data_IF_203797128542
#
_entry.id   IF_203797128542
#
_cell.length_a   1.000
_cell.length_b   1.000
_cell.length_c   1.000
_cell.angle_alpha   90.00
_cell.angle_beta   90.00
_cell.angle_gamma   90.00
#
_symmetry.space_group_name_H-M   'P 1'
#
loop_
_entity.id
_entity.type
_entity.pdbx_description
1 polymer ?
#
# COMPACT_ATOMS: atom_id res chain seq x y z
N UNK A 1 7.60 -45.26 -11.31
CA UNK A 1 6.28 -44.40 -11.76
C UNK A 1 6.86 -43.77 -13.18
N UNK A 2 5.81 -44.36 -13.96
CA UNK A 2 6.20 -43.54 -15.49
C UNK A 2 5.74 -42.11 -15.43
N UNK A 3 6.63 -41.31 -16.51
CA UNK A 3 6.01 -40.15 -16.51
C UNK A 3 5.60 -40.46 -17.51
N UNK A 4 4.14 -39.82 -17.91
CA UNK A 4 3.23 -39.34 -18.63
C UNK A 4 3.57 -38.47 -19.13
N UNK A 5 4.23 -38.25 -20.20
CA UNK A 5 4.76 -37.66 -21.08
C UNK A 5 3.47 -36.68 -21.77
N UNK A 6 2.78 -35.71 -21.66
CA UNK A 6 1.26 -35.43 -22.09
C UNK A 6 2.04 -34.41 -23.59
N UNK A 7 2.40 -35.22 -24.70
CA UNK A 7 2.79 -34.08 -25.47
C UNK A 7 1.74 -33.62 -26.21
N UNK A 8 1.09 -32.43 -25.62
CA UNK A 8 0.18 -31.58 -26.91
C UNK A 8 1.52 -30.50 -28.02
N UNK A 9 0.75 -30.93 -28.89
CA UNK A 9 1.25 -30.03 -30.16
C UNK A 9 0.16 -29.37 -30.61
N UNK A 10 -0.02 -27.96 -30.05
CA UNK A 10 -0.85 -27.02 -31.10
C UNK A 10 0.02 -25.75 -30.74
N UNK A 11 -0.39 -24.84 -31.90
CA UNK A 11 -0.09 -23.60 -31.83
C UNK A 11 -0.57 -23.01 -30.95
N UNK A 12 1.00 -22.25 -30.17
CA UNK A 12 1.31 -21.21 -29.52
C UNK A 12 0.01 -19.93 -29.78
N UNK A 13 -0.73 -20.16 -28.54
CA UNK A 13 -1.82 -18.69 -28.36
C UNK A 13 -1.28 -17.25 -28.68
N UNK A 14 -1.19 -17.03 -30.11
CA UNK A 14 -0.78 -15.93 -30.12
C UNK A 14 -1.63 -14.24 -29.17
N UNK A 15 -1.13 -13.77 -28.47
CA UNK A 15 -1.60 -12.24 -27.86
C UNK A 15 -0.70 -11.55 -28.19
N UNK A 16 -1.48 -10.05 -28.35
CA UNK A 16 -0.49 -8.89 -28.75
C UNK A 16 -0.55 -7.78 -27.72
N UNK A 17 0.24 -7.55 -26.68
CA UNK A 17 0.85 -7.12 -25.52
C UNK A 17 -0.19 -6.05 -25.62
N UNK A 18 0.22 -4.93 -26.71
CA UNK A 18 -0.39 -3.77 -26.78
C UNK A 18 -1.90 -3.86 -26.80
N UNK A 19 -2.32 -4.69 -27.44
CA UNK A 19 -4.25 -5.19 -27.52
C UNK A 19 -4.75 -5.20 -25.91
N UNK A 20 -3.57 -6.38 -25.46
CA UNK A 20 -4.32 -6.09 -24.30
C UNK A 20 -3.87 -5.67 -23.17
N UNK A 21 -3.43 -4.77 -23.34
CA UNK A 21 -3.00 -3.09 -22.23
C UNK A 21 -4.89 -2.63 -22.78
N UNK A 22 -5.15 -2.46 -23.71
CA UNK A 22 -5.87 -1.81 -24.69
C UNK A 22 -7.58 -2.63 -23.66
N UNK A 23 -7.68 -3.53 -23.77
CA UNK A 23 -8.31 -4.39 -23.31
C UNK A 23 -8.16 -4.29 -21.77
N UNK A 24 -7.39 -3.90 -21.09
CA UNK A 24 -7.24 -3.71 -19.51
C UNK A 24 -7.86 -2.38 -19.26
N UNK A 25 -7.61 -1.47 -19.89
CA UNK A 25 -7.68 0.01 -20.18
C UNK A 25 -9.01 0.66 -20.18
N UNK A 26 -9.54 -0.59 -20.75
CA UNK A 26 -11.17 -0.82 -20.64
C UNK A 26 -11.69 0.01 -22.10
N UNK A 27 -10.90 -0.32 -23.21
CA UNK A 27 -11.31 0.70 -24.15
C UNK A 27 -12.36 -0.38 -24.62
N UNK A 28 -13.30 -0.31 -25.87
CA UNK A 28 -13.89 -0.74 -26.94
C UNK A 28 -13.11 -1.39 -27.82
N UNK A 29 -13.50 -2.28 -28.66
CA UNK A 29 -13.17 -3.00 -29.67
C UNK A 29 -12.79 -1.78 -31.05
N UNK A 30 -13.70 -0.87 -30.98
CA UNK A 30 -13.59 0.54 -31.84
C UNK A 30 -12.74 1.32 -31.49
N UNK A 31 -12.94 1.92 -30.51
CA UNK A 31 -11.55 2.90 -30.08
C UNK A 31 -10.56 2.11 -29.82
N UNK A 32 -9.88 0.52 -29.08
CA UNK A 32 -8.95 0.12 -29.56
C UNK A 32 -8.05 -0.02 -30.90
N UNK A 33 -8.89 0.04 -31.80
CA UNK A 33 -8.78 -0.01 -33.53
C UNK A 33 -8.50 1.27 -33.65
N UNK A 34 -9.26 2.40 -33.11
CA UNK A 34 -8.64 3.59 -33.80
C UNK A 34 -7.41 4.50 -32.92
N UNK A 35 -7.10 3.45 -31.96
CA UNK A 35 -5.77 3.84 -31.12
C UNK A 35 -4.84 3.04 -32.01
N UNK A 36 -4.67 1.96 -32.31
CA UNK A 36 -3.48 1.04 -33.42
C UNK A 36 -3.71 1.72 -34.57
N UNK A 37 -4.50 2.17 -35.61
CA UNK A 37 -4.38 3.13 -36.18
C UNK A 37 -3.57 4.60 -35.90
N UNK A 38 -3.53 5.18 -35.03
CA UNK A 38 -2.65 6.44 -34.99
C UNK A 38 -1.57 5.99 -33.89
N UNK A 39 -1.66 4.68 -33.63
CA UNK A 39 -0.08 4.02 -33.71
C UNK A 39 0.56 3.75 -34.59
N UNK A 40 0.26 3.23 -35.85
CA UNK A 40 0.77 2.96 -37.29
C UNK A 40 0.52 1.60 -37.35
N UNK A 41 -0.43 1.46 -36.79
CA UNK A 41 -0.25 -0.29 -37.01
C UNK A 41 -0.51 -0.95 -38.48
N UNK A 42 -1.13 -0.06 -39.24
CA UNK A 42 -1.71 -0.08 -40.47
C UNK A 42 -0.60 0.18 -41.89
N UNK A 43 0.77 0.93 -41.10
CA UNK A 43 1.95 1.32 -41.77
C UNK A 43 2.90 -0.34 -41.99
N UNK A 44 2.88 -0.74 -40.90
CA UNK A 44 3.87 -1.98 -40.44
C UNK A 44 3.53 -3.24 -41.06
N UNK A 45 2.05 -3.09 -41.26
CA UNK A 45 1.45 -4.57 -42.18
C UNK A 45 0.31 -3.96 -43.29
N UNK A 46 0.51 -4.37 -44.59
CA UNK A 46 -0.04 -4.39 -45.70
C UNK A 46 -1.48 -5.13 -45.46
N UNK A 47 -2.22 -4.38 -43.94
CA UNK A 47 -3.37 -4.99 -44.06
C UNK A 47 -4.41 -3.79 -44.02
N UNK A 48 -5.84 -4.08 -44.61
CA UNK A 48 -6.78 -2.94 -44.07
C UNK A 48 -7.42 -2.82 -42.76
N UNK A 49 -7.78 -1.74 -42.52
CA UNK A 49 -9.00 -1.26 -41.57
C UNK A 49 -9.35 -2.32 -40.82
N UNK A 50 -10.42 -3.11 -42.13
CA UNK A 50 -11.05 -3.90 -41.54
C UNK A 50 -10.38 -5.48 -41.22
N UNK A 51 -9.15 -5.99 -41.44
CA UNK A 51 -8.22 -6.27 -40.74
C UNK A 51 -8.08 -6.31 -39.81
N UNK A 52 -7.93 -4.95 -39.41
CA UNK A 52 -7.42 -4.93 -38.22
C UNK A 52 -8.19 -5.04 -37.05
N UNK A 53 -9.34 -4.52 -37.65
CA UNK A 53 -10.82 -4.56 -36.85
C UNK A 53 -11.32 -5.96 -35.99
N UNK A 54 -10.84 -6.76 -37.29
CA UNK A 54 -11.33 -8.54 -36.93
C UNK A 54 -10.72 -8.87 -36.12
N UNK A 55 -8.68 -8.93 -36.29
CA UNK A 55 -8.06 -9.21 -35.64
C UNK A 55 -7.88 -8.72 -34.03
N UNK A 56 -8.29 -7.22 -33.66
CA UNK A 56 -8.72 -6.61 -32.29
C UNK A 56 -9.57 -7.42 -31.80
N UNK A 57 -10.81 -7.71 -32.25
CA UNK A 57 -11.64 -8.06 -32.08
C UNK A 57 -11.37 -9.78 -31.54
N UNK A 58 -10.99 -10.62 -31.79
CA UNK A 58 -10.47 -11.68 -31.70
C UNK A 58 -9.75 -11.98 -30.70
N UNK A 59 -8.51 -11.31 -31.05
CA UNK A 59 -7.80 -10.74 -29.72
C UNK A 59 -8.86 -10.31 -28.22
N UNK A 60 -9.50 -9.50 -28.24
CA UNK A 60 -10.64 -9.28 -27.15
C UNK A 60 -11.29 -10.35 -26.94
N UNK A 61 -12.06 -11.11 -27.45
CA UNK A 61 -12.66 -12.75 -27.77
C UNK A 61 -11.57 -13.39 -26.65
N UNK A 62 -10.49 -13.70 -26.95
CA UNK A 62 -9.63 -14.37 -26.40
C UNK A 62 -8.88 -13.95 -25.18
N UNK A 63 -9.19 -12.72 -24.80
CA UNK A 63 -8.78 -12.23 -23.31
C UNK A 63 -9.56 -12.12 -22.82
N UNK A 64 -11.28 -12.18 -23.42
CA UNK A 64 -12.25 -12.36 -22.31
C UNK A 64 -12.33 -13.82 -21.91
N UNK A 65 -12.03 -14.76 -22.49
CA UNK A 65 -11.66 -16.54 -22.18
C UNK A 65 -10.92 -16.79 -21.39
N UNK A 66 -9.94 -16.18 -21.47
CA UNK A 66 -8.63 -16.00 -20.50
C UNK A 66 -9.08 -15.12 -19.33
N UNK A 67 -9.81 -14.51 -19.38
CA UNK A 67 -10.13 -13.56 -18.24
C UNK A 67 -10.63 -14.76 -16.95
N UNK A 68 -11.37 -15.96 -17.01
CA UNK A 68 -11.53 -16.75 -16.14
C UNK A 68 -10.66 -17.34 -15.03
N UNK A 69 -9.81 -17.79 -16.24
CA UNK A 69 -7.98 -18.17 -15.81
C UNK A 69 -7.18 -17.21 -15.24
N UNK A 70 -7.51 -15.95 -15.34
CA UNK A 70 -6.35 -14.78 -14.79
C UNK A 70 -7.19 -14.78 -13.76
N UNK A 71 -8.34 -14.81 -12.93
CA UNK A 71 -8.86 -14.35 -11.89
C UNK A 71 -8.65 -15.65 -10.99
N UNK A 72 -7.63 -17.02 -11.52
CA UNK A 72 -7.30 -17.90 -10.68
C UNK A 72 -5.80 -17.94 -11.35
N UNK A 73 -4.50 -17.66 -10.92
CA UNK A 73 -3.59 -17.76 -11.45
C UNK A 73 -2.64 -18.73 -11.32
N UNK A 74 -2.90 -19.43 -10.17
CA UNK A 74 -2.48 -21.02 -10.27
C UNK A 74 -3.14 -21.83 -11.12
N UNK A 75 -4.39 -21.65 -11.69
CA UNK A 75 -5.51 -22.45 -12.96
C UNK A 75 -4.65 -22.16 -14.22
N UNK A 76 -3.95 -21.17 -14.78
CA UNK A 76 -3.93 -20.77 -15.79
C UNK A 76 -2.33 -21.54 -16.40
N UNK A 77 -1.54 -22.09 -15.16
CA UNK A 77 -0.57 -22.96 -15.58
C UNK A 77 -1.17 -24.42 -15.60
N UNK A 78 -2.20 -24.82 -15.84
CA UNK A 78 -2.54 -25.94 -15.45
C UNK A 78 -3.78 -26.22 -16.58
N UNK A 79 -3.88 -25.21 -16.93
CA UNK A 79 -4.79 -25.72 -18.14
C UNK A 79 -4.48 -25.94 -19.90
N UNK A 80 -5.08 -26.71 -20.42
CA UNK A 80 -5.10 -27.04 -21.50
C UNK A 80 -5.73 -26.50 -23.08
N UNK A 81 -6.27 -25.25 -22.85
CA UNK A 81 -7.01 -24.58 -24.03
C UNK A 81 -5.61 -23.59 -24.57
N UNK A 82 -5.03 -22.83 -23.40
CA UNK A 82 -4.13 -22.11 -24.25
C UNK A 82 -2.76 -22.95 -23.91
N UNK A 83 -2.69 -22.94 -25.50
CA UNK A 83 -1.00 -22.77 -25.02
C UNK A 83 0.10 -21.58 -24.92
N UNK A 84 -0.08 -21.10 -23.84
CA UNK A 84 0.87 -20.36 -23.22
C UNK A 84 1.88 -20.26 -22.62
N UNK A 85 3.22 -19.70 -23.03
CA UNK A 85 4.45 -19.63 -22.64
C UNK A 85 4.52 -19.09 -20.82
N UNK A 86 5.34 -20.08 -20.16
CA UNK A 86 5.51 -19.38 -18.66
C UNK A 86 5.61 -18.21 -18.75
N UNK A 87 6.45 -17.28 -19.03
CA UNK A 87 6.97 -16.23 -18.92
C UNK A 87 5.64 -15.31 -19.86
N UNK A 88 4.71 -15.33 -20.82
CA UNK A 88 3.75 -14.78 -21.50
C UNK A 88 2.68 -14.75 -20.27
N UNK A 89 2.56 -15.85 -19.15
CA UNK A 89 1.53 -16.14 -18.21
C UNK A 89 1.87 -15.53 -16.69
N UNK A 90 3.02 -15.67 -16.70
CA UNK A 90 3.53 -14.26 -15.97
C UNK A 90 3.22 -12.70 -16.29
N UNK A 91 3.78 -12.34 -17.38
CA UNK A 91 3.08 -11.24 -18.08
C UNK A 91 1.89 -10.69 -17.81
N UNK A 92 0.37 -11.40 -18.37
CA UNK A 92 -0.55 -11.50 -18.49
C UNK A 92 -1.20 -11.54 -17.08
N UNK A 93 -0.82 -12.61 -16.08
CA UNK A 93 -1.10 -12.49 -14.27
C UNK A 93 -0.57 -10.90 -13.90
N UNK A 94 0.51 -10.37 -14.06
CA UNK A 94 0.87 -8.95 -13.85
C UNK A 94 0.35 -7.48 -14.19
N UNK A 95 -0.13 -7.76 -15.26
CA UNK A 95 -0.65 -6.83 -15.96
C UNK A 95 -1.98 -6.80 -15.84
N UNK A 96 -2.63 -7.92 -15.61
CA UNK A 96 -4.14 -8.14 -15.20
C UNK A 96 -4.49 -7.65 -13.92
N UNK A 97 -3.75 -7.90 -12.67
CA UNK A 97 -3.53 -7.15 -11.17
C UNK A 97 -3.30 -5.74 -11.32
N UNK A 98 -2.74 -5.53 -12.04
CA UNK A 98 -1.81 -4.04 -12.34
C UNK A 98 -3.17 -3.17 -11.94
N UNK A 99 -2.84 -2.24 -11.35
CA UNK A 99 -3.81 -1.28 -10.55
C UNK A 99 -3.20 0.23 -10.70
N UNK A 100 -4.18 1.55 -11.23
CA UNK A 100 -3.69 2.82 -11.54
C UNK A 100 -3.66 3.22 -9.55
N UNK A 101 -2.31 3.66 -9.23
CA UNK A 101 -2.30 4.45 -7.75
C UNK A 101 -3.08 5.22 -7.21
N UNK A 102 -4.14 6.68 -8.76
CA UNK A 102 -5.13 7.37 -8.60
C UNK A 102 -6.36 6.36 -7.97
N UNK A 103 -6.38 5.17 -8.45
CA UNK A 103 -7.67 4.74 -7.91
C UNK A 103 -7.52 3.62 -7.10
N UNK A 104 -6.31 3.09 -6.63
CA UNK A 104 -6.08 3.03 -5.30
C UNK A 104 -6.38 3.63 -4.34
N UNK A 105 -5.52 4.70 -4.51
CA UNK A 105 -6.04 6.17 -3.54
C UNK A 105 -7.34 6.24 -3.16
N UNK A 106 -8.98 6.20 -3.73
CA UNK A 106 -9.94 6.51 -4.12
C UNK A 106 -10.26 5.30 -3.20
N UNK A 107 -10.06 3.69 -3.70
CA UNK A 107 -10.31 2.81 -2.39
C UNK A 107 -9.99 2.53 -0.95
N UNK A 108 -8.70 3.04 -1.11
CA UNK A 108 -7.59 2.40 0.50
C UNK A 108 -8.70 3.36 1.46
N UNK A 109 -8.39 2.14 2.64
CA UNK A 109 -9.21 2.01 3.34
C UNK A 109 -10.62 2.12 3.41
N UNK A 110 -11.43 2.40 2.85
CA UNK A 110 -13.30 1.94 2.13
C UNK A 110 -12.87 0.24 2.60
N UNK A 111 -14.26 0.10 3.32
CA UNK A 111 -14.47 -1.73 3.01
C UNK A 111 -14.73 -1.83 1.67
N UNK A 112 -13.95 -2.84 1.43
CA UNK A 112 -14.62 -3.62 -0.20
C UNK A 112 -15.78 -4.72 -0.07
N UNK A 113 -16.71 -3.77 -0.07
CA UNK A 113 -18.49 -3.98 -0.27
C UNK A 113 -19.02 -3.71 -1.63
N UNK A 114 -20.36 -4.04 -1.91
CA UNK A 114 -21.49 -3.81 -2.83
C UNK A 114 -21.29 -2.33 -2.79
N UNK A 115 -21.21 -1.65 -1.36
CA UNK A 115 -21.59 -0.22 -1.62
C UNK A 115 -20.54 0.63 -2.14
N UNK A 116 -19.43 0.09 -2.06
CA UNK A 116 -17.86 0.83 -2.87
C UNK A 116 -17.94 0.54 -4.15
N UNK A 117 -18.12 -0.45 -5.02
CA UNK A 117 -19.23 -0.92 -6.28
C UNK A 117 -19.81 -0.07 -7.01
N UNK A 118 -20.79 0.00 -6.04
CA UNK A 118 -21.36 1.39 -6.46
C UNK A 118 -20.74 2.78 -6.48
N UNK A 119 -20.37 3.22 -5.67
CA UNK A 119 -19.59 4.36 -6.14
C UNK A 119 -18.37 4.49 -7.34
N UNK A 120 -18.18 3.30 -8.11
CA UNK A 120 -16.82 3.16 -9.21
C UNK A 120 -17.49 4.30 -10.43
N UNK A 121 -18.82 4.56 -10.58
CA UNK A 121 -18.84 5.33 -11.69
C UNK A 121 -18.31 7.02 -11.32
N UNK A 122 -18.46 7.69 -9.61
CA UNK A 122 -18.32 8.74 -9.63
C UNK A 122 -16.56 8.52 -9.65
N UNK A 123 -15.75 7.45 -8.86
CA UNK A 123 -14.35 7.55 -9.46
C UNK A 123 -13.87 7.07 -10.61
N UNK A 124 -14.41 6.63 -11.49
CA UNK A 124 -13.82 7.21 -12.60
C UNK A 124 -13.84 8.38 -12.98
N UNK A 125 -15.33 8.81 -13.17
CA UNK A 125 -15.23 10.55 -13.47
C UNK A 125 -14.19 11.39 -13.00
N UNK A 126 -13.63 11.30 -11.78
CA UNK A 126 -12.73 11.50 -11.04
C UNK A 126 -11.38 11.57 -11.45
N UNK A 127 -10.94 10.43 -11.38
CA UNK A 127 -9.76 9.55 -12.30
C UNK A 127 -9.87 9.87 -13.40
N UNK A 128 -10.70 10.03 -13.90
CA UNK A 128 -10.48 9.60 -15.63
C UNK A 128 -10.22 8.41 -16.36
N UNK A 129 -9.88 7.03 -15.21
CA UNK A 129 -9.61 5.82 -15.07
C UNK A 129 -11.47 5.22 -16.09
N UNK A 130 -11.18 4.31 -17.26
CA UNK A 130 -12.37 3.66 -17.24
C UNK A 130 -13.40 2.93 -16.62
N UNK A 131 -14.42 3.24 -16.73
CA UNK A 131 -15.43 2.19 -15.61
C UNK A 131 -15.23 0.87 -15.61
N UNK A 132 -14.82 0.55 -16.80
CA UNK A 132 -14.63 -0.91 -17.09
C UNK A 132 -13.28 -1.27 -16.09
N UNK A 133 -11.81 -0.64 -16.35
CA UNK A 133 -10.66 -0.98 -15.46
C UNK A 133 -11.54 -0.76 -14.09
N UNK A 134 -11.82 0.31 -13.77
CA UNK A 134 -11.96 0.72 -12.03
C UNK A 134 -12.82 -0.86 -11.98
N UNK A 135 -13.66 -1.84 -12.49
CA UNK A 135 -14.20 -2.65 -12.02
C UNK A 135 -13.29 -3.63 -11.72
N UNK A 136 -12.44 -4.35 -12.71
CA UNK A 136 -11.43 -5.18 -12.81
C UNK A 136 -10.97 -4.89 -11.58
N UNK A 137 -10.27 -3.59 -11.36
CA UNK A 137 -9.08 -3.58 -10.20
C UNK A 137 -10.06 -3.42 -9.04
N UNK A 138 -11.63 -3.09 -8.71
CA UNK A 138 -11.78 -3.24 -7.63
C UNK A 138 -12.00 -4.40 -7.53
N UNK A 139 -12.70 -5.68 -8.37
CA UNK A 139 -12.52 -6.92 -8.32
C UNK A 139 -11.74 -7.66 -8.09
N UNK A 140 -10.49 -7.25 -8.27
CA UNK A 140 -8.76 -7.83 -8.62
C UNK A 140 -8.65 -7.61 -6.19
N UNK A 141 -8.74 -6.59 -5.90
CA UNK A 141 -8.88 -6.46 -4.55
C UNK A 141 -9.57 -7.26 -3.67
N UNK A 142 -11.18 -7.36 -3.95
CA UNK A 142 -11.56 -8.11 -3.48
C UNK A 142 -11.27 -9.62 -2.96
N UNK A 143 -10.89 -9.96 -4.13
CA UNK A 143 -10.58 -11.50 -4.90
C UNK A 143 -9.21 -11.56 -4.15
N UNK A 144 -8.03 -10.69 -3.73
CA UNK A 144 -6.89 -10.65 -3.27
C UNK A 144 -7.32 -10.61 -1.48
N UNK A 145 -8.22 -9.94 -0.96
CA UNK A 145 -8.44 -9.70 0.17
C UNK A 145 -9.23 -10.78 1.08
N UNK A 146 -10.30 -11.47 -0.30
CA UNK A 146 -10.99 -12.92 0.62
C UNK A 146 -9.85 -13.84 0.49
N UNK A 147 -8.91 -13.98 -0.42
CA UNK A 147 -7.87 -15.32 -0.26
C UNK A 147 -7.24 -15.55 0.56
N UNK A 148 -6.59 -14.49 1.22
CA UNK A 148 -5.89 -13.91 2.32
C UNK A 148 -6.51 -13.90 3.45
N UNK A 149 -7.77 -13.35 3.71
CA UNK A 149 -8.46 -13.15 5.19
C UNK A 149 -8.04 -14.43 5.76
N UNK A 150 -8.40 -15.82 5.16
CA UNK A 150 -8.64 -16.94 5.72
C UNK A 150 -7.14 -17.30 5.94
N UNK A 151 -5.86 -17.04 5.22
CA UNK A 151 -4.83 -17.55 5.07
C UNK A 151 -3.74 -16.69 6.63
N UNK A 152 -3.31 -18.22 7.02
CA UNK A 152 -2.44 -17.77 8.12
C UNK A 152 -0.91 -17.16 7.70
N UNK A 153 0.01 -16.66 8.22
CA UNK A 153 1.60 -16.75 7.83
C UNK A 153 1.71 -14.89 6.61
N UNK A 154 3.16 -14.67 6.25
CA UNK A 154 3.25 -13.48 5.97
C UNK A 154 2.71 -12.71 4.72
N UNK A 155 1.92 -12.12 4.96
CA UNK A 155 0.67 -11.39 3.77
C UNK A 155 1.38 -11.56 2.30
N UNK A 156 2.40 -10.78 2.21
CA UNK A 156 3.12 -10.78 0.95
C UNK A 156 3.45 -11.81 0.00
N UNK A 157 3.89 -12.96 1.20
CA UNK A 157 4.54 -14.69 0.34
C UNK A 157 2.96 -15.24 0.41
N UNK A 158 1.90 -15.03 1.17
CA UNK A 158 0.71 -15.58 0.36
C UNK A 158 -0.02 -15.06 -0.60
N UNK A 159 0.55 -13.67 -0.76
CA UNK A 159 -0.34 -13.19 -2.24
C UNK A 159 0.84 -13.88 -2.98
N UNK A 160 2.28 -13.50 -3.14
CA UNK A 160 2.83 -14.03 -4.03
C UNK A 160 2.48 -15.75 -4.64
N UNK A 161 2.05 -16.39 -3.71
CA UNK A 161 2.16 -18.11 -3.44
C UNK A 161 0.90 -17.96 -4.31
N UNK A 162 -0.11 -17.31 -4.02
CA UNK A 162 -1.41 -17.86 -5.12
C UNK A 162 -2.12 -16.80 -5.86
N UNK A 163 -1.32 -15.92 -6.40
CA UNK A 163 -1.55 -14.80 -7.10
C UNK A 163 -0.43 -14.58 -8.31
N UNK A 164 0.76 -15.55 -7.57
CA UNK A 164 2.04 -15.03 -8.42
C UNK A 164 2.43 -14.06 -9.12
N UNK A 165 2.42 -12.56 -8.54
CA UNK A 165 2.55 -11.63 -8.64
C UNK A 165 3.95 -11.23 -7.90
N UNK A 166 4.61 -10.34 -8.66
CA UNK A 166 6.10 -9.64 -8.32
C UNK A 166 5.69 -9.21 -6.91
N UNK A 167 7.15 -9.54 -5.91
CA UNK A 167 7.30 -8.86 -4.59
C UNK A 167 6.75 -7.45 -4.81
N UNK A 168 6.70 -6.27 -5.37
CA UNK A 168 6.68 -5.09 -5.63
C UNK A 168 4.66 -4.85 -5.53
N UNK A 169 4.20 -5.65 -6.47
CA UNK A 169 2.83 -5.51 -6.74
C UNK A 169 1.98 -6.37 -5.85
N UNK A 170 3.10 -7.73 -5.15
CA UNK A 170 2.12 -7.95 -4.06
C UNK A 170 2.14 -7.20 -2.26
N UNK A 171 3.38 -6.46 -2.22
CA UNK A 171 3.31 -5.55 -1.16
C UNK A 171 2.06 -4.31 -1.62
N UNK A 172 2.27 -3.92 -2.72
CA UNK A 172 1.47 -2.84 -2.92
C UNK A 172 -0.42 -3.12 -2.55
N UNK A 173 -0.91 -4.50 -3.15
CA UNK A 173 -1.83 -5.36 -2.84
C UNK A 173 -1.94 -5.88 -1.07
N UNK A 174 -1.04 -6.12 -0.27
CA UNK A 174 -0.53 -6.42 0.84
C UNK A 174 -0.68 -4.72 1.88
N UNK A 175 -0.70 -3.64 1.39
CA UNK A 175 -1.07 -2.55 2.02
C UNK A 175 -2.99 -2.26 1.75
N UNK A 176 -3.42 -2.87 0.81
CA UNK A 176 -4.53 -2.18 0.23
C UNK A 176 -5.55 -3.64 1.34
N UNK A 177 -4.99 -4.73 1.52
CA UNK A 177 -5.80 -5.70 2.28
C UNK A 177 -5.58 -5.21 4.28
N UNK A 178 -4.27 -4.53 4.46
CA UNK A 178 -4.30 -3.99 5.54
C UNK A 178 -5.51 -3.21 5.76
N UNK A 179 -5.02 -1.86 5.29
CA UNK A 179 -5.92 -1.04 4.63
C UNK A 179 -7.25 -0.85 5.29
N UNK A 180 -7.54 -2.23 4.07
CA UNK A 180 -9.24 -2.70 4.26
C UNK A 180 -9.49 -3.00 5.70
N UNK A 181 -8.63 -4.12 5.95
CA UNK A 181 -8.94 -4.81 7.13
C UNK A 181 -9.05 -3.29 8.72
N UNK A 182 -8.23 -3.26 9.20
CA UNK A 182 -8.23 -2.03 9.94
C UNK A 182 -8.98 -1.03 9.87
N UNK A 183 -9.01 -0.34 8.16
CA UNK A 183 -10.31 0.63 8.17
C UNK A 183 -9.49 1.78 8.45
N UNK A 184 -8.18 2.02 8.18
CA UNK A 184 -7.61 3.82 8.31
C UNK A 184 -8.65 4.81 7.50
N UNK A 185 -8.76 5.69 7.94
CA UNK A 185 -9.33 7.12 7.25
C UNK A 185 -8.15 7.54 6.61
N UNK A 186 -8.49 7.98 5.25
CA UNK A 186 -7.35 8.19 4.47
C UNK A 186 -8.20 9.14 3.24
N UNK A 187 -9.28 9.18 3.46
CA UNK A 187 -10.12 10.33 2.67
C UNK A 187 -10.92 11.69 3.12
N UNK A 188 -9.93 12.31 4.32
CA UNK A 188 -9.99 13.52 4.75
C UNK A 188 -9.18 14.34 4.33
N UNK A 189 -9.73 15.67 3.74
CA UNK A 189 -8.70 16.75 2.94
C UNK A 189 -7.76 17.28 3.28
N UNK A 190 -7.21 16.64 4.18
CA UNK A 190 -5.97 17.18 4.81
C UNK A 190 -4.56 16.43 4.66
N UNK A 191 -5.17 14.38 4.01
CA UNK A 191 -4.57 13.67 3.97
C UNK A 191 -4.93 13.47 2.25
N UNK A 192 -4.94 14.65 1.59
CA UNK A 192 -5.42 14.46 -0.28
C UNK A 192 -4.35 14.72 -0.82
N UNK A 193 -2.85 15.35 0.21
CA UNK A 193 -1.51 15.55 -0.68
C UNK A 193 -1.25 14.20 -0.71
N UNK A 194 -1.50 13.56 0.12
CA UNK A 194 -0.60 12.04 -0.28
C UNK A 194 -1.15 11.36 -0.82
N UNK A 195 -0.07 10.47 -1.55
CA UNK A 195 -0.58 9.24 -2.67
C UNK A 195 -1.27 7.67 -2.09
N UNK A 196 -0.95 7.13 -3.10
CA UNK A 196 -1.06 5.33 -2.51
C UNK A 196 -0.02 5.31 -1.92
N UNK A 197 1.30 5.60 -2.59
CA UNK A 197 2.94 4.99 -2.59
C UNK A 197 3.26 5.64 -0.66
N UNK A 198 2.53 6.35 -0.37
CA UNK A 198 3.18 7.36 0.63
C UNK A 198 2.44 5.96 1.88
N UNK A 199 0.94 5.66 1.44
CA UNK A 199 -0.02 5.25 2.49
C UNK A 199 0.87 3.75 2.84
N UNK A 200 1.24 3.13 1.25
CA UNK A 200 1.48 1.50 0.67
C UNK A 200 2.71 1.44 1.91
N UNK A 201 4.02 2.73 1.74
CA UNK A 201 4.93 2.93 2.23
C UNK A 201 4.81 2.50 3.87
N UNK A 202 3.34 3.39 4.29
CA UNK A 202 3.58 3.49 6.02
C UNK A 202 2.64 1.75 6.44
N UNK A 203 1.79 1.77 5.13
CA UNK A 203 1.15 0.34 5.69
C UNK A 203 2.19 -0.73 5.85
N UNK A 204 3.80 -0.93 4.94
CA UNK A 204 4.61 -1.88 4.86
C UNK A 204 5.61 -1.58 6.65
N UNK A 205 5.47 -0.84 7.16
CA UNK A 205 6.00 -0.30 8.33
C UNK A 205 4.74 -0.72 9.29
N UNK A 206 3.88 -0.76 9.19
CA UNK A 206 2.73 -0.97 10.15
C UNK A 206 2.90 -2.85 10.40
N UNK A 207 2.73 -3.29 8.82
CA UNK A 207 2.87 -4.60 8.81
C UNK A 207 4.12 -5.20 9.73
N UNK A 208 5.34 -4.98 9.08
CA UNK A 208 6.47 -5.28 9.52
C UNK A 208 6.95 -5.43 11.37
N UNK A 209 6.17 -4.12 11.83
CA UNK A 209 6.47 -4.02 13.21
C UNK A 209 5.13 -4.08 14.20
N UNK A 210 4.02 -3.85 13.34
CA UNK A 210 3.24 -3.73 14.81
C UNK A 210 1.79 -4.91 14.62
N UNK A 211 2.00 -6.08 13.46
CA UNK A 211 1.35 -6.97 13.46
C UNK A 211 1.69 -8.24 14.34
N UNK A 212 0.90 -9.01 14.41
CA UNK A 212 0.99 -10.64 15.13
C UNK A 212 1.80 -10.90 14.69
N UNK A 213 2.92 -11.49 15.56
CA UNK A 213 4.02 -12.08 15.17
C UNK A 213 5.28 -11.57 14.40
N UNK A 214 5.17 -10.62 13.99
CA UNK A 214 5.64 -9.72 12.98
C UNK A 214 7.67 -9.36 13.89
N UNK A 215 7.53 -9.13 15.20
CA UNK A 215 8.67 -9.58 15.66
C UNK A 215 9.20 -10.50 16.25
N UNK A 216 8.10 -11.78 16.62
CA UNK A 216 8.26 -12.92 17.10
C UNK A 216 8.21 -14.11 16.21
N UNK A 217 9.35 -14.38 15.50
CA UNK A 217 9.70 -15.27 14.21
C UNK A 217 9.06 -16.78 14.74
N UNK A 218 8.97 -17.28 15.98
CA UNK A 218 8.45 -18.51 16.46
C UNK A 218 7.29 -18.42 16.59
N UNK A 219 6.61 -17.42 15.99
CA UNK A 219 5.07 -17.57 16.42
C UNK A 219 4.28 -18.49 15.12
N UNK A 220 3.47 -19.56 14.93
CA UNK A 220 2.84 -20.07 14.18
C UNK A 220 1.82 -19.62 13.61
N UNK A 221 1.54 -18.41 14.43
CA UNK A 221 -0.27 -17.71 14.04
C UNK A 221 0.30 -16.30 13.64
N UNK A 222 1.17 -15.84 12.64
CA UNK A 222 0.94 -14.82 12.33
C UNK A 222 0.06 -14.32 11.03
N UNK A 223 -0.74 -13.16 11.79
CA UNK A 223 -2.08 -12.30 11.43
C UNK A 223 -1.38 -11.27 11.15
N UNK A 224 -2.54 -10.80 9.94
CA UNK A 224 -2.41 -9.37 9.55
C UNK A 224 -3.06 -8.27 10.53
N UNK A 225 -3.50 -8.19 11.38
CA UNK A 225 -4.33 -8.48 12.96
C UNK A 225 -3.14 -7.35 13.37
N UNK A 226 -3.89 -6.50 13.82
CA UNK A 226 -2.40 -4.94 14.57
C UNK A 226 -2.96 -6.21 15.91
N UNK A 227 -0.84 -6.00 16.80
CA UNK A 227 -0.78 -6.79 17.96
C UNK A 227 -1.65 -5.66 18.92
N UNK A 228 -2.91 -6.61 19.70
CA UNK A 228 -3.84 -6.08 20.66
C UNK A 228 -3.17 -5.72 21.86
N UNK A 229 -1.72 -6.84 22.54
CA UNK A 229 -1.45 -6.65 23.53
C UNK A 229 -0.09 -5.39 23.37
N UNK A 230 0.78 -5.47 22.28
CA UNK A 230 1.78 -4.25 22.14
C UNK A 230 0.85 -2.89 22.34
N UNK A 231 -0.11 -2.85 21.26
CA UNK A 231 -0.88 -1.19 21.46
C UNK A 231 -1.20 -0.91 22.81
N UNK A 232 -1.61 -2.33 23.91
CA UNK A 232 -2.02 -1.81 24.85
C UNK A 232 -0.72 -0.89 25.83
N UNK A 233 0.33 -2.02 25.88
CA UNK A 233 1.59 -1.49 26.89
C UNK A 233 2.24 0.46 25.95
N UNK A 234 1.74 1.06 24.43
CA UNK A 234 1.89 2.02 24.74
C UNK A 234 1.77 3.22 25.51
N UNK A 235 0.44 2.71 26.53
CA UNK A 235 -0.01 3.39 27.33
C UNK A 235 1.19 3.96 28.39
N UNK A 236 1.69 2.92 28.64
CA UNK A 236 2.97 3.46 29.34
C UNK A 236 4.12 4.45 29.50
N UNK A 237 4.26 4.45 28.06
CA UNK A 237 4.77 5.55 27.27
C UNK A 237 4.47 6.64 27.74
N UNK A 238 3.11 7.11 28.50
CA UNK A 238 2.74 8.43 29.39
C UNK A 238 3.97 8.87 30.45
N UNK A 239 4.43 8.27 30.72
CA UNK A 239 5.67 8.49 31.97
C UNK A 239 6.33 9.39 31.25
N UNK A 240 6.52 9.38 30.19
CA UNK A 240 7.80 10.10 29.68
C UNK A 240 7.50 11.79 29.78
N UNK A 241 5.68 11.86 29.25
CA UNK A 241 5.14 13.52 28.93
C UNK A 241 4.50 13.90 30.55
N UNK A 242 3.96 12.65 31.57
CA UNK A 242 3.16 13.06 32.79
C UNK A 242 4.52 13.70 33.39
N UNK A 243 5.63 13.07 33.51
CA UNK A 243 6.70 13.19 34.86
C UNK A 243 7.71 14.09 34.04
N UNK A 244 7.14 15.29 34.77
CA UNK A 244 7.95 17.06 34.60
C UNK A 244 9.42 16.85 34.07
N UNK A 245 10.20 16.17 35.36
CA UNK A 245 11.37 16.70 35.36
C UNK A 245 11.81 15.14 34.07
N UNK A 246 11.45 14.06 33.98
CA UNK A 246 11.67 13.59 32.72
C UNK A 246 11.93 14.36 31.32
N UNK A 247 10.65 14.40 31.31
CA UNK A 247 10.41 15.66 29.88
C UNK A 247 11.13 16.73 29.96
N UNK A 248 11.44 17.30 30.77
CA UNK A 248 12.30 18.54 30.88
C UNK A 248 14.37 17.98 30.55
N UNK A 249 14.39 16.70 31.38
CA UNK A 249 15.89 15.88 30.75
C UNK A 249 15.65 15.95 29.39
N UNK A 250 14.72 15.01 28.59
CA UNK A 250 14.36 14.97 27.57
C UNK A 250 14.86 15.70 26.64
N UNK A 251 14.10 17.06 26.79
CA UNK A 251 14.14 18.25 26.21
C UNK A 251 15.70 19.18 26.25
N UNK A 252 16.39 18.58 27.44
CA UNK A 252 17.58 19.14 27.15
C UNK A 252 18.64 18.48 26.75
N UNK A 253 18.67 17.02 26.26
CA UNK A 253 19.41 16.33 25.94
C UNK A 253 19.33 16.39 24.43
N UNK A 254 17.79 16.56 23.80
CA UNK A 254 17.88 16.76 22.41
C UNK A 254 18.26 17.96 22.00
N UNK A 255 18.07 19.33 22.94
CA UNK A 255 18.13 20.34 22.48
C UNK A 255 19.90 20.64 22.80
N UNK A 256 20.73 19.88 23.44
CA UNK A 256 22.10 19.47 23.31
C UNK A 256 22.65 19.26 21.66
N UNK A 257 21.87 17.83 21.69
CA UNK A 257 22.38 17.16 20.08
C UNK A 257 22.10 18.29 19.05
N UNK A 258 20.71 19.09 19.04
CA UNK A 258 20.52 20.00 17.94
C UNK A 258 21.28 21.25 17.58
N UNK A 259 21.80 21.78 18.92
CA UNK A 259 22.19 23.17 18.82
C UNK A 259 23.02 23.34 17.51
N UNK A 260 22.96 24.34 16.85
CA UNK A 260 23.35 24.56 15.55
C UNK A 260 23.49 23.44 14.66
N UNK A 261 22.61 22.39 14.58
CA UNK A 261 22.68 21.84 13.92
C UNK A 261 21.45 21.98 12.59
N UNK A 262 20.34 22.50 13.14
CA UNK A 262 18.62 22.79 12.43
C UNK A 262 18.09 24.19 12.03
N UNK A 263 17.66 24.63 11.40
CA UNK A 263 17.76 25.96 11.34
C UNK A 263 16.60 26.96 12.61
N UNK A 264 15.68 25.58 12.35
CA UNK A 264 14.25 26.34 13.08
C UNK A 264 14.66 25.79 14.87
N UNK A 265 15.69 25.97 15.38
CA UNK A 265 16.13 25.54 16.45
C UNK A 265 15.16 26.08 17.44
N UNK A 266 15.03 27.33 17.37
CA UNK A 266 14.09 28.19 18.67
C UNK A 266 12.72 28.00 18.44
N UNK A 267 12.30 27.20 17.51
CA UNK A 267 10.64 26.58 16.93
C UNK A 267 10.91 25.43 17.68
N UNK A 268 11.83 24.64 17.13
CA UNK A 268 11.17 23.57 17.72
C UNK A 268 11.87 23.53 19.60
N UNK A 269 12.77 24.16 20.27
CA UNK A 269 13.27 24.12 21.80
C UNK A 269 11.63 24.85 22.02
N UNK A 270 10.77 25.61 21.65
CA UNK A 270 9.55 26.19 21.74
C UNK A 270 8.58 25.15 22.09
N UNK A 271 8.20 24.53 20.77
CA UNK A 271 6.95 23.65 20.82
C UNK A 271 7.34 22.32 21.18
N UNK A 272 8.48 21.75 21.65
CA UNK A 272 9.68 20.37 22.35
C UNK A 272 8.18 19.78 22.77
N UNK A 273 7.99 20.38 23.89
CA UNK A 273 6.98 20.22 24.88
C UNK A 273 5.52 19.75 24.44
N UNK A 274 5.37 20.23 23.24
CA UNK A 274 3.60 19.85 23.01
C UNK A 274 4.06 18.89 21.86
N UNK A 275 4.95 18.57 20.74
CA UNK A 275 5.24 17.45 20.01
C UNK A 275 4.99 16.40 20.11
N UNK A 276 6.24 16.70 21.84
CA UNK A 276 6.60 15.17 22.92
C UNK A 276 5.30 15.01 23.03
N UNK A 277 4.05 15.31 23.79
CA UNK A 277 3.26 14.98 24.14
C UNK A 277 2.06 14.67 23.06
N UNK A 278 2.06 15.53 21.72
CA UNK A 278 1.25 14.80 20.89
C UNK A 278 1.81 13.47 20.23
N UNK A 279 2.88 12.87 19.82
CA UNK A 279 3.20 11.82 19.77
C UNK A 279 2.85 10.79 20.79
N UNK A 280 3.15 10.73 22.18
CA UNK A 280 2.88 9.99 23.21
C UNK A 280 1.46 9.80 22.88
N UNK A 281 0.55 10.95 23.09
CA UNK A 281 -0.68 10.85 23.21
C UNK A 281 -1.67 9.97 22.56
N UNK A 282 -0.62 10.26 21.08
CA UNK A 282 -1.44 9.25 19.71
C UNK A 282 -1.23 7.97 20.78
N UNK A 283 0.56 7.41 20.80
CA UNK A 283 0.72 6.00 21.25
C UNK A 283 -0.36 5.41 22.12
N UNK A 284 -0.61 6.51 22.94
CA UNK A 284 -1.52 5.88 23.77
C UNK A 284 -3.10 5.87 23.84
N UNK A 285 -3.49 6.16 22.37
CA UNK A 285 -4.89 6.12 22.30
C UNK A 285 -5.02 5.20 21.44
N UNK A 286 -4.03 4.43 21.01
CA UNK A 286 -4.31 3.40 19.78
C UNK A 286 -4.61 1.91 20.45
N UNK A 287 -5.23 1.88 21.94
CA UNK A 287 -5.72 0.53 22.40
C UNK A 287 -7.25 1.32 21.47
N UNK A 288 -8.04 2.19 21.37
CA UNK A 288 -9.22 2.36 20.34
C UNK A 288 -9.37 2.32 19.04
N UNK A 289 -9.65 1.74 18.46
CA UNK A 289 -10.47 1.04 17.28
C UNK A 289 -10.41 2.63 16.53
N UNK A 290 -11.19 3.39 16.81
CA UNK A 290 -11.62 5.43 16.49
C UNK A 290 -9.78 5.38 15.97
N UNK A 291 -9.11 5.75 16.87
CA UNK A 291 -8.02 5.95 17.53
C UNK A 291 -7.26 5.53 16.25
N UNK A 292 -7.22 4.21 16.37
CA UNK A 292 -6.34 3.80 15.12
C UNK A 292 -6.58 3.80 13.88
N UNK A 293 -7.82 3.91 13.40
CA UNK A 293 -8.09 4.57 12.19
C UNK A 293 -8.43 5.58 11.69
N UNK A 294 -8.03 6.82 12.67
CA UNK A 294 -7.74 8.40 12.77
C UNK A 294 -6.04 8.12 12.75
N UNK A 295 -5.26 7.09 12.96
CA UNK A 295 -4.07 7.61 12.81
C UNK A 295 -3.24 8.55 11.65
N UNK A 296 -3.68 8.15 10.61
CA UNK A 296 -2.79 9.06 9.56
C UNK A 296 -3.16 10.90 9.71
N UNK A 297 -4.66 11.06 10.08
CA UNK A 297 -5.41 12.33 10.34
C UNK A 297 -4.48 12.98 11.61
N UNK A 298 -4.32 11.78 12.46
CA UNK A 298 -3.72 12.36 13.93
C UNK A 298 -2.36 12.89 13.92
N UNK A 299 -1.58 11.92 13.22
CA UNK A 299 -0.18 12.11 12.79
C UNK A 299 0.18 13.41 12.20
N UNK A 300 -0.86 13.59 10.87
CA UNK A 300 -0.81 14.97 10.12
C UNK A 300 -1.26 16.22 10.73
N UNK A 301 -2.47 16.20 11.55
CA UNK A 301 -2.76 16.97 12.35
C UNK A 301 -1.95 17.74 13.67
N UNK A 302 -1.52 16.65 14.18
CA UNK A 302 -1.05 16.99 16.17
C UNK A 302 0.86 17.03 15.98
N UNK A 303 1.24 17.03 14.91
CA UNK A 303 2.73 16.67 14.55
C UNK A 303 3.55 17.51 13.02
N UNK A 304 2.94 16.63 12.03
CA UNK A 304 3.04 17.17 10.30
C UNK A 304 3.18 19.10 10.71
N UNK A 305 1.53 19.11 10.47
CA UNK A 305 0.65 20.67 10.48
C UNK A 305 2.08 21.79 11.26
N UNK A 306 1.93 21.15 12.79
CA UNK A 306 2.87 22.20 13.48
C UNK A 306 3.87 22.48 12.89
N UNK A 307 4.98 21.51 12.60
CA UNK A 307 6.04 21.93 11.90
C UNK A 307 5.90 22.00 10.65
N UNK A 308 4.89 21.72 9.89
CA UNK A 308 5.09 22.56 8.53
C UNK A 308 4.49 24.27 9.22
N UNK A 309 4.13 24.34 10.10
CA UNK A 309 3.59 25.78 10.15
C UNK A 309 5.05 26.58 10.77
N UNK A 310 5.59 26.22 11.23
CA UNK A 310 7.15 26.69 11.65
C UNK A 310 8.17 26.22 10.18
N UNK A 311 7.60 26.04 9.53
CA UNK A 311 8.46 26.01 8.14
C UNK A 311 9.82 25.03 8.43
N UNK A 312 9.81 24.34 9.13
CA UNK A 312 10.40 22.92 9.09
C UNK A 312 10.68 22.22 8.04
N UNK A 313 12.61 22.23 7.62
CA UNK A 313 12.56 21.50 6.72
C UNK A 313 12.85 19.87 6.58
N UNK A 314 12.30 19.05 5.85
CA UNK A 314 12.70 17.23 6.33
C UNK A 314 13.85 16.98 6.63
N UNK A 315 14.74 17.71 6.47
CA UNK A 315 16.18 17.79 6.95
C UNK A 315 16.09 17.80 8.53
N UNK A 316 15.68 18.95 8.93
CA UNK A 316 15.35 19.25 10.60
C UNK A 316 14.82 18.52 11.39
N UNK A 317 13.33 18.35 10.77
CA UNK A 317 12.65 16.77 11.09
C UNK A 317 13.21 15.24 11.34
N UNK A 318 14.12 15.24 10.09
CA UNK A 318 14.75 13.80 10.54
C UNK A 318 15.68 13.84 11.59
N UNK A 319 16.11 15.20 11.75
CA UNK A 319 17.57 15.14 12.74
C UNK A 319 16.24 15.23 13.91
N UNK A 320 15.14 16.06 14.32
CA UNK A 320 14.66 16.01 15.50
C UNK A 320 14.39 14.47 15.99
N UNK A 321 13.47 13.66 14.69
CA UNK A 321 12.67 12.54 15.36
C UNK A 321 13.85 11.34 15.52
N UNK A 322 15.32 11.42 14.95
CA UNK A 322 16.12 10.65 15.39
C UNK A 322 16.65 10.93 16.98
N UNK A 323 17.34 12.38 17.01
CA UNK A 323 17.35 12.72 18.52
C UNK A 323 16.76 12.50 19.56
N UNK A 324 15.18 12.78 19.04
CA UNK A 324 14.14 12.93 19.71
C UNK A 324 13.81 11.22 20.26
N UNK A 325 13.94 10.68 19.17
CA UNK A 325 13.92 8.42 19.45
C UNK A 325 15.25 8.17 19.94
N UNK A 326 16.36 8.32 20.15
CA UNK A 326 17.41 8.17 20.60
C UNK A 326 17.38 8.44 22.16
N UNK A 327 17.60 9.69 22.25
CA UNK A 327 17.89 10.33 23.54
C UNK A 327 17.25 10.01 25.05
N UNK A 328 15.85 9.38 24.78
CA UNK A 328 15.57 8.82 26.08
C UNK A 328 15.69 7.31 26.51
N UNK A 329 17.16 6.48 25.68
CA UNK A 329 18.01 5.87 26.07
C UNK A 329 18.71 6.11 27.50
N UNK A 330 18.96 6.99 27.21
CA UNK A 330 19.96 8.42 28.54
C UNK A 330 19.04 8.29 29.70
N UNK A 331 17.73 8.57 29.92
CA UNK A 331 16.46 8.97 31.05
C UNK A 331 16.74 7.18 31.89
N UNK A 332 17.16 7.38 32.88
CA UNK A 332 17.51 6.15 33.58
C UNK A 332 16.06 5.26 34.32
N UNK A 333 15.06 6.29 34.32
CA UNK A 333 13.83 6.22 34.91
C UNK A 333 12.86 5.70 33.85
N UNK A 334 13.27 5.62 32.57
CA UNK A 334 12.19 5.42 31.13
C UNK A 334 12.34 3.68 31.29
N UNK A 335 11.82 2.77 31.81
CA UNK A 335 11.93 1.43 31.72
C UNK A 335 11.03 0.77 30.37
N UNK A 336 10.87 1.71 29.15
CA UNK A 336 9.71 0.84 28.70
C UNK A 336 10.92 1.18 26.96
N UNK A 337 11.72 1.51 26.64
CA UNK A 337 13.08 1.26 25.74
C UNK A 337 12.83 0.31 24.11
N UNK A 338 11.91 -1.25 24.89
CA UNK A 338 11.62 -1.97 23.54
C UNK A 338 10.61 -1.53 23.00
N UNK A 339 9.24 -0.76 23.74
CA UNK A 339 8.19 -0.87 23.49
C UNK A 339 8.20 0.85 22.67
N UNK A 340 9.19 1.77 22.99
CA UNK A 340 9.28 2.68 22.44
C UNK A 340 10.03 2.83 21.41
N UNK A 341 10.99 2.34 20.94
CA UNK A 341 12.11 1.73 19.73
C UNK A 341 10.72 1.41 18.56
N UNK A 342 9.93 0.70 19.18
CA UNK A 342 8.87 -0.57 18.57
C UNK A 342 7.71 0.44 17.65
N UNK A 343 7.33 1.46 18.58
CA UNK A 343 6.50 2.75 18.33
C UNK A 343 7.19 3.22 17.42
N UNK A 344 8.50 4.14 17.36
CA UNK A 344 9.02 5.36 17.47
C UNK A 344 9.64 5.55 15.78
N UNK A 345 10.22 3.78 15.99
CA UNK A 345 10.81 3.01 14.46
C UNK A 345 9.48 3.60 13.29
N UNK A 346 8.58 3.13 13.97
CA UNK A 346 7.28 2.84 12.72
C UNK A 346 6.73 4.81 12.48
N UNK A 347 7.02 5.28 13.19
CA UNK A 347 5.73 6.54 13.67
C UNK A 347 7.18 7.20 13.11
N UNK A 348 8.10 7.34 13.10
CA UNK A 348 9.17 8.32 12.75
C UNK A 348 9.05 8.43 10.94
N UNK A 349 9.26 6.85 10.71
CA UNK A 349 9.29 6.38 9.01
C UNK A 349 8.13 6.93 8.15
N UNK A 350 6.93 6.47 9.04
CA UNK A 350 5.84 7.38 8.70
C UNK A 350 5.74 8.92 8.38
N UNK A 351 5.89 9.35 9.99
CA UNK A 351 6.23 10.83 9.69
C UNK A 351 6.94 11.52 8.27
N UNK A 352 8.23 11.22 8.24
CA UNK A 352 9.41 11.25 7.21
C UNK A 352 8.66 10.84 5.84
N UNK A 353 8.24 9.92 5.44
CA UNK A 353 7.04 9.51 4.28
C UNK A 353 6.39 10.82 3.69
N UNK A 354 5.37 10.85 4.79
CA UNK A 354 3.88 12.11 4.55
C UNK A 354 4.61 13.20 5.06
N UNK A 355 5.57 13.41 4.75
CA UNK A 355 6.00 14.82 5.22
C UNK A 355 6.74 15.51 3.87
N UNK A 356 5.66 15.98 2.98
CA UNK A 356 5.80 16.37 1.64
C UNK A 356 5.88 18.05 2.15
N UNK A 357 6.94 18.39 1.40
CA UNK A 357 7.63 20.23 1.63
C UNK A 357 6.30 20.99 0.56
#
# INVERSE_FOLDING_TARGET
MSMELDVFVGNTTVLDEDVYQLWLDGHSVTDAVTIRVEAGALQECEANAEVLHSDTMDQFRTFQMCERLLQSPSKLANQLLFQIPPHRQTMLIERYYEFDSAFAREVLGKKLSKGTKKDLDDISSKTGIALKSCRRQFDNFKRVFKVVEELKGPLVENIQRHFLLSDVLARDYAAIVFFANSRFETGKRKLQYLSFQDFAFCAGQLISYWTVGAVDNMMEDMDVDLEKEFLHDLKDLKVLVNDKDMLDQHKSLVCAQLRGKIKVFSEMEASFKNLSRALVNIASKLTHTKDVRDLFIDLVEKFIEPCRSDKWTIGDLRLFLTHYSSSVHTLEAFRHQVIWDRYMGVIKSCILKMYHD
#
